data_IF_596719510690
#
_entry.id   IF_596719510690
#
_cell.length_a   1.000
_cell.length_b   1.000
_cell.length_c   1.000
_cell.angle_alpha   90.00
_cell.angle_beta   90.00
_cell.angle_gamma   90.00
#
_symmetry.space_group_name_H-M   'P 1'
#
loop_
_entity.id
_entity.type
_entity.pdbx_description
1 polymer ?
#
# COMPACT_ATOMS: atom_id res chain seq x y z
N UNK A 1 -10.27 19.32 -2.06
CA UNK A 1 -8.74 20.26 -1.91
C UNK A 1 -7.57 19.61 -1.35
N UNK A 2 -6.42 19.16 -1.87
CA UNK A 2 -5.12 18.23 -0.97
C UNK A 2 -4.75 18.65 0.00
N UNK A 3 -4.50 18.17 1.00
CA UNK A 3 -3.73 18.79 2.33
C UNK A 3 -1.67 19.31 1.83
N UNK A 4 -1.43 18.09 0.98
CA UNK A 4 -0.33 18.13 0.37
C UNK A 4 -0.70 17.77 -1.63
N UNK A 5 0.15 18.50 -2.06
CA UNK A 5 -0.17 19.01 -3.38
C UNK A 5 0.92 17.68 -3.85
N UNK A 6 1.25 17.09 -3.05
CA UNK A 6 3.19 16.14 -3.79
C UNK A 6 2.46 14.61 -3.17
N UNK A 7 1.62 14.97 -2.43
CA UNK A 7 1.45 13.48 -1.64
C UNK A 7 2.52 13.09 -1.18
N UNK A 8 3.13 13.65 -0.32
CA UNK A 8 4.31 12.87 0.44
C UNK A 8 5.61 12.95 -0.28
N UNK A 9 5.49 13.62 -1.78
CA UNK A 9 6.23 13.46 -2.72
C UNK A 9 6.58 12.05 -3.38
N UNK A 10 5.50 11.49 -3.38
CA UNK A 10 5.25 9.96 -3.63
C UNK A 10 3.59 9.84 -4.82
N UNK A 11 3.32 10.76 -4.70
CA UNK A 11 2.01 10.81 -5.77
C UNK A 11 2.07 12.55 -6.78
N UNK A 12 0.83 12.73 -6.85
CA UNK A 12 0.22 13.95 -7.32
C UNK A 12 -1.44 14.23 -7.00
N UNK A 13 -1.62 15.28 -6.49
CA UNK A 13 -3.20 15.67 -5.97
C UNK A 13 -3.94 15.53 -7.57
N UNK A 14 -4.67 15.08 -7.54
CA UNK A 14 -5.43 15.02 -8.35
C UNK A 14 -7.54 15.20 -8.07
N UNK A 15 -8.00 16.11 -8.38
CA UNK A 15 -9.54 16.02 -8.08
C UNK A 15 -9.69 16.39 -6.26
N UNK A 16 -8.36 16.40 -5.51
CA UNK A 16 -9.13 16.69 -4.00
C UNK A 16 -8.41 15.26 -3.37
N UNK A 17 -7.98 14.19 -4.68
CA UNK A 17 -7.22 12.84 -4.17
C UNK A 17 -6.21 12.86 -4.33
N UNK A 18 -5.12 11.96 -3.70
CA UNK A 18 -3.63 11.60 -4.09
C UNK A 18 -3.27 10.56 -4.84
N UNK A 19 -3.13 10.78 -5.76
CA UNK A 19 -2.95 9.76 -7.26
C UNK A 19 -1.72 9.48 -6.81
N UNK A 20 -1.07 8.05 -6.12
CA UNK A 20 -0.15 7.63 -5.65
C UNK A 20 0.54 6.87 -6.58
N UNK A 21 2.30 7.04 -6.37
CA UNK A 21 3.29 6.42 -7.66
C UNK A 21 3.58 5.11 -6.92
N UNK A 22 3.61 4.24 -8.28
CA UNK A 22 3.88 2.75 -8.10
C UNK A 22 4.45 3.00 -7.13
N UNK A 23 4.28 1.77 -6.22
CA UNK A 23 5.07 1.47 -4.79
C UNK A 23 4.91 2.49 -3.62
N UNK A 24 3.42 3.17 -3.51
CA UNK A 24 2.97 3.97 -2.98
C UNK A 24 1.92 3.81 -2.51
N UNK A 25 0.78 4.08 -1.22
CA UNK A 25 -0.66 4.04 -1.07
C UNK A 25 -1.01 4.79 0.41
N UNK A 26 -2.34 4.80 0.57
CA UNK A 26 -2.96 5.45 1.55
C UNK A 26 -2.96 7.44 0.52
N UNK A 27 -3.80 7.71 1.65
CA UNK A 27 -4.30 8.96 1.41
C UNK A 27 -3.68 10.28 1.01
N UNK A 28 -2.09 10.18 1.11
CA UNK A 28 -1.43 11.30 1.22
C UNK A 28 -0.19 10.41 0.64
N UNK A 29 -0.37 8.85 -0.07
CA UNK A 29 0.81 8.46 -0.46
C UNK A 29 2.13 7.71 0.27
N UNK A 30 1.77 8.29 1.85
CA UNK A 30 3.10 8.13 2.74
C UNK A 30 3.24 6.36 2.84
N UNK A 31 2.36 5.59 2.75
CA UNK A 31 2.44 4.47 2.88
C UNK A 31 3.20 3.82 1.53
N UNK A 32 4.79 3.10 2.05
CA UNK A 32 5.06 2.27 0.97
C UNK A 32 4.63 1.01 0.81
N UNK A 33 4.07 0.81 -0.55
CA UNK A 33 4.14 -0.84 -0.62
C UNK A 33 4.88 -1.75 -0.52
N UNK A 34 6.28 -0.86 -0.98
CA UNK A 34 7.40 -1.14 -0.99
C UNK A 34 7.65 -2.22 0.99
N UNK A 35 6.45 -1.55 1.59
CA UNK A 35 6.83 -2.21 3.00
C UNK A 35 6.10 -3.27 2.92
N UNK A 36 5.41 -4.07 1.94
CA UNK A 36 5.31 -5.56 1.92
C UNK A 36 6.42 -6.07 2.21
N UNK A 37 7.04 -6.89 3.05
CA UNK A 37 8.28 -7.83 3.05
C UNK A 37 7.72 -8.65 1.65
N UNK A 38 8.45 -8.89 1.01
CA UNK A 38 8.58 -10.21 -0.23
C UNK A 38 6.85 -10.12 -0.81
N UNK A 39 6.30 -9.29 -0.92
CA UNK A 39 4.53 -9.61 -1.48
C UNK A 39 3.52 -10.51 -0.78
N UNK A 40 3.76 -10.44 0.69
CA UNK A 40 3.40 -11.71 1.76
C UNK A 40 4.19 -12.93 1.15
N UNK A 41 5.48 -12.36 1.58
CA UNK A 41 6.33 -14.02 1.06
C UNK A 41 5.67 -14.68 -0.27
N UNK A 42 5.29 -14.04 -1.38
CA UNK A 42 4.48 -14.87 -2.47
C UNK A 42 3.26 -15.56 -2.17
N UNK A 43 2.99 -15.64 -1.10
CA UNK A 43 1.82 -16.72 -0.32
C UNK A 43 0.27 -15.62 -0.27
N UNK A 44 0.37 -14.38 -0.60
CA UNK A 44 -0.93 -13.81 -0.64
C UNK A 44 -0.89 -12.44 -1.51
N UNK A 45 -2.06 -11.62 -1.57
CA UNK A 45 -2.13 -10.62 -2.12
C UNK A 45 -2.30 -9.46 -1.09
N UNK A 46 -1.66 -8.47 -1.34
CA UNK A 46 -0.99 -7.33 -0.42
C UNK A 46 -2.66 -6.32 -0.57
N UNK A 47 -3.61 -6.13 0.28
CA UNK A 47 -4.63 -5.02 -0.04
C UNK A 47 -4.37 -3.51 0.45
N UNK A 48 -4.16 -2.79 -0.74
CA UNK A 48 -3.84 -1.36 0.24
C UNK A 48 -4.80 -0.58 0.82
N UNK A 49 -6.36 -0.89 1.00
CA UNK A 49 -7.40 -0.24 1.18
C UNK A 49 -6.78 -0.49 2.47
N UNK A 50 -6.54 -1.94 3.29
CA UNK A 50 -6.56 -1.87 4.64
C UNK A 50 -5.34 -2.17 5.32
N UNK A 51 -3.86 -2.04 4.46
CA UNK A 51 -2.55 -2.17 4.32
C UNK A 51 -2.10 -3.36 4.65
N UNK A 52 -2.67 -4.69 4.77
CA UNK A 52 -2.75 -5.91 5.40
C UNK A 52 -2.16 -6.59 4.53
N UNK A 53 -2.19 -8.07 4.27
CA UNK A 53 -1.50 -9.11 3.18
C UNK A 53 -2.49 -10.10 3.51
N UNK A 54 -3.36 -10.17 2.29
CA UNK A 54 -4.64 -11.09 2.29
C UNK A 54 -3.92 -12.17 1.86
N UNK A 55 -3.97 -13.55 3.04
CA UNK A 55 -2.86 -14.40 2.52
C UNK A 55 -3.50 -16.04 1.93
N UNK A 56 -3.57 -16.72 0.99
CA UNK A 56 -3.69 -17.62 0.78
C UNK A 56 -4.00 -18.87 1.36
N UNK A 57 -5.16 -19.73 0.92
CA UNK A 57 -5.34 -21.03 2.00
C UNK A 57 -4.35 -21.41 2.53
N UNK A 58 -3.94 -21.32 3.97
CA UNK A 58 -2.86 -22.65 4.55
C UNK A 58 -1.89 -21.77 4.78
N UNK A 59 -1.99 -20.31 4.42
CA UNK A 59 -1.10 -18.89 5.05
C UNK A 59 -1.49 -18.45 5.85
N UNK A 60 -0.88 -17.60 6.80
CA UNK A 60 -1.56 -16.32 7.98
C UNK A 60 -0.23 -15.57 7.94
N UNK A 61 -0.29 -14.54 9.17
CA UNK A 61 0.05 -13.44 9.45
C UNK A 61 0.41 -12.70 8.69
N UNK A 62 0.89 -11.48 9.40
CA UNK A 62 0.92 -10.06 8.86
C UNK A 62 1.25 -9.93 7.26
N UNK A 63 2.64 -11.01 7.28
CA UNK A 63 3.11 -10.70 5.52
C UNK A 63 2.63 -12.36 5.36
N UNK A 64 1.82 -13.43 5.90
CA UNK A 64 1.83 -14.52 5.15
C UNK A 64 2.83 -15.37 5.19
N UNK A 65 3.88 -15.12 6.30
CA UNK A 65 5.03 -16.23 6.20
C UNK A 65 4.99 -17.48 6.43
N UNK A 66 3.70 -17.57 7.68
CA UNK A 66 3.56 -18.96 8.50
C UNK A 66 2.03 -19.96 7.97
#
# INVERSE_FOLDING_TARGET
DCLDPTCSGHGSCVSGQCHCKPGWSGPLCDVSRAQCPDQCNGHGAYSPDTGLCSCDPNWMGPDCST
#
